data_IF_529921030202
#
_entry.id   IF_529921030202
#
_cell.length_a   1.000
_cell.length_b   1.000
_cell.length_c   1.000
_cell.angle_alpha   90.00
_cell.angle_beta   90.00
_cell.angle_gamma   90.00
#
_symmetry.space_group_name_H-M   'P 1'
#
loop_
_entity.id
_entity.type
_entity.pdbx_description
1 polymer ?
#
# COMPACT_ATOMS: atom_id res chain seq x y z
N UNK A 1 18.83 -20.01 8.93
CA UNK A 1 19.35 -18.65 9.57
C UNK A 1 19.13 -17.60 8.63
N UNK A 2 19.40 -17.58 7.39
CA UNK A 2 18.79 -16.25 6.77
C UNK A 2 17.11 -16.68 6.08
N UNK A 3 16.81 -17.78 6.24
CA UNK A 3 15.31 -17.52 5.82
C UNK A 3 14.70 -16.87 7.24
N UNK A 4 14.97 -17.34 8.44
CA UNK A 4 14.07 -16.48 9.57
C UNK A 4 14.25 -15.11 9.88
N UNK A 5 15.58 -14.49 9.43
CA UNK A 5 15.52 -13.12 9.13
C UNK A 5 14.61 -12.57 8.02
N UNK A 6 14.37 -13.08 6.93
CA UNK A 6 14.22 -12.47 5.38
C UNK A 6 12.41 -12.64 5.88
N UNK A 7 12.18 -13.75 6.56
CA UNK A 7 10.51 -13.81 7.26
C UNK A 7 10.43 -13.10 8.33
N UNK A 8 11.14 -12.37 9.21
CA UNK A 8 11.14 -11.03 10.17
C UNK A 8 10.79 -9.98 9.52
N UNK A 9 11.41 -9.60 8.59
CA UNK A 9 11.97 -8.26 7.32
C UNK A 9 10.79 -8.17 6.79
N UNK A 10 9.76 -8.88 6.30
CA UNK A 10 8.78 -8.69 5.17
C UNK A 10 7.48 -8.78 6.12
N UNK A 11 7.61 -9.27 7.52
CA UNK A 11 6.55 -9.48 8.06
C UNK A 11 6.19 -8.07 8.74
N UNK A 12 7.16 -7.34 8.69
CA UNK A 12 6.82 -5.54 8.87
C UNK A 12 5.93 -4.92 7.80
N UNK A 13 6.28 -5.20 6.41
CA UNK A 13 5.80 -4.63 5.44
C UNK A 13 4.78 -5.20 5.03
N UNK A 14 3.77 -6.17 5.68
CA UNK A 14 2.44 -6.35 5.54
C UNK A 14 1.40 -5.55 5.66
N UNK A 15 1.29 -4.27 6.69
CA UNK A 15 0.82 -3.58 6.90
C UNK A 15 0.20 -2.56 5.19
N UNK A 16 1.65 -2.25 5.15
CA UNK A 16 1.72 -1.32 3.89
C UNK A 16 1.68 -1.74 2.74
N UNK A 17 1.28 -3.17 2.57
CA UNK A 17 0.88 -4.27 1.55
C UNK A 17 -0.34 -4.64 1.44
N UNK A 18 -1.04 -4.42 2.58
CA UNK A 18 -2.75 -4.67 3.08
C UNK A 18 -3.09 -3.06 2.31
N UNK A 19 -2.75 -2.25 3.10
CA UNK A 19 -3.44 -0.61 2.57
C UNK A 19 -3.40 -0.63 0.93
N UNK A 20 -1.77 -0.89 -0.13
CA UNK A 20 -1.42 -0.62 -1.04
C UNK A 20 -2.90 -1.35 -1.85
N UNK A 21 -2.71 -2.83 -0.91
CA UNK A 21 -3.83 -3.76 -2.36
C UNK A 21 -5.41 -3.15 -2.02
N UNK A 22 -5.67 -2.64 -1.08
CA UNK A 22 -6.81 -1.78 -0.86
C UNK A 22 -7.13 -0.55 -1.36
N UNK A 23 -6.18 0.21 -1.31
CA UNK A 23 -5.75 1.59 -2.23
C UNK A 23 -6.25 1.32 -3.84
N UNK A 24 -5.43 0.48 -4.35
CA UNK A 24 -5.74 -0.55 -5.60
C UNK A 24 -6.83 -0.94 -6.02
N UNK A 25 -7.42 -1.20 -5.40
CA UNK A 25 -8.78 -2.31 -4.81
C UNK A 25 -9.86 -0.88 -5.10
N UNK A 26 -9.85 -0.04 -4.59
CA UNK A 26 -10.83 1.16 -4.32
C UNK A 26 -10.42 2.22 -5.85
N UNK A 27 -9.42 2.01 -6.11
CA UNK A 27 -8.99 3.15 -7.10
C UNK A 27 -9.62 2.24 -8.69
N UNK A 28 -9.65 0.75 -8.50
CA UNK A 28 -10.00 0.34 -9.80
C UNK A 28 -11.49 0.28 -9.93
N UNK A 29 -11.86 -0.10 -8.91
CA UNK A 29 -13.30 -0.13 -8.81
C UNK A 29 -14.11 1.14 -8.73
N UNK A 30 -13.75 2.02 -8.15
CA UNK A 30 -14.14 3.68 -8.30
C UNK A 30 -14.08 4.51 -9.36
N UNK A 31 -12.72 4.06 -10.55
CA UNK A 31 -12.91 4.78 -11.79
C UNK A 31 -14.09 5.03 -12.33
N UNK A 32 -14.31 5.90 -13.26
CA UNK A 32 -15.57 6.19 -13.86
C UNK A 32 -15.78 5.32 -15.46
N UNK A 33 -17.05 4.98 -14.95
CA UNK A 33 -17.16 4.02 -16.25
C UNK A 33 -16.74 5.18 -17.80
N UNK A 34 -16.78 5.82 -17.72
CA UNK A 34 -15.95 6.64 -19.00
C UNK A 34 -14.95 6.42 -19.35
N UNK A 35 -13.68 5.96 -18.33
CA UNK A 35 -12.76 5.43 -18.46
C UNK A 35 -12.05 4.25 -18.79
N UNK A 36 -13.41 3.41 -18.19
CA UNK A 36 -13.34 1.55 -18.89
C UNK A 36 -13.41 1.75 -20.02
N UNK A 37 -14.62 2.99 -20.50
CA UNK A 37 -14.94 2.60 -21.90
C UNK A 37 -13.92 3.50 -22.92
N UNK A 38 -12.55 3.77 -22.82
CA UNK A 38 -11.76 4.19 -23.26
C UNK A 38 -11.62 5.62 -23.12
N UNK A 39 -12.45 6.45 -23.09
CA UNK A 39 -11.78 8.18 -22.36
C UNK A 39 -11.54 8.03 -21.52
N UNK A 40 -9.86 8.25 -21.72
CA UNK A 40 -8.56 8.10 -20.60
C UNK A 40 -8.42 8.82 -19.94
N UNK A 41 -9.26 10.88 -20.32
CA UNK A 41 -9.11 11.94 -19.55
C UNK A 41 -10.10 11.92 -18.43
N UNK A 42 -10.89 10.65 -18.44
CA UNK A 42 -12.26 10.68 -18.04
C UNK A 42 -11.37 9.87 -16.20
N UNK A 43 -10.19 9.32 -16.39
CA UNK A 43 -9.66 8.49 -15.40
C UNK A 43 -9.03 9.56 -14.47
N UNK A 44 -9.17 9.06 -13.03
CA UNK A 44 -8.79 9.72 -12.23
C UNK A 44 -7.92 9.45 -10.98
N UNK A 45 -6.91 9.88 -10.91
CA UNK A 45 -5.53 9.22 -10.29
C UNK A 45 -5.11 10.42 -9.28
N UNK A 46 -4.68 10.52 -8.41
CA UNK A 46 -4.20 12.01 -7.30
C UNK A 46 -2.83 11.54 -7.14
N UNK A 47 -2.32 10.69 -7.90
CA UNK A 47 -0.66 10.06 -7.80
C UNK A 47 -0.35 10.73 -9.39
N UNK A 48 0.58 12.01 -9.64
CA UNK A 48 0.65 12.35 -11.28
C UNK A 48 1.73 11.14 -12.26
N UNK A 49 1.79 9.86 -11.69
CA UNK A 49 2.80 9.08 -12.23
C UNK A 49 1.76 8.08 -12.85
N UNK A 50 0.79 7.93 -11.95
CA UNK A 50 -0.49 6.77 -12.36
C UNK A 50 -1.20 7.54 -13.26
N UNK A 51 -1.70 8.77 -12.68
CA UNK A 51 -2.37 9.71 -13.97
C UNK A 51 -2.28 9.19 -15.19
N UNK A 52 -0.30 9.76 -15.18
CA UNK A 52 0.43 9.79 -16.72
C UNK A 52 0.17 8.37 -17.44
N UNK A 53 0.15 7.19 -16.82
CA UNK A 53 0.26 6.25 -17.11
C UNK A 53 -1.60 5.85 -17.72
N UNK A 54 -2.42 6.17 -16.64
CA UNK A 54 -3.31 5.86 -17.41
C UNK A 54 -4.31 6.67 -18.56
N UNK A 55 -3.09 7.83 -18.54
CA UNK A 55 -3.77 8.59 -19.91
C UNK A 55 -3.98 8.09 -20.63
N UNK A 56 -2.37 7.14 -20.92
CA UNK A 56 -2.12 6.47 -22.01
C UNK A 56 -2.81 5.19 -22.63
N UNK A 57 -3.18 4.80 -21.62
CA UNK A 57 -3.70 3.10 -21.64
C UNK A 57 -4.54 2.52 -20.41
N UNK A 58 -6.17 2.13 -20.95
CA UNK A 58 -6.75 1.53 -19.74
C UNK A 58 -5.82 0.70 -18.48
N UNK A 59 -4.99 -0.22 -19.20
CA UNK A 59 -4.05 -0.92 -18.75
C UNK A 59 -3.02 -0.46 -17.45
N UNK A 60 -3.19 1.27 -17.64
CA UNK A 60 -1.83 1.74 -17.22
C UNK A 60 -2.01 1.75 -15.51
N UNK A 61 -3.41 1.91 -15.04
CA UNK A 61 -3.66 1.55 -13.58
C UNK A 61 -3.27 0.17 -13.21
N UNK A 62 -3.33 -1.34 -14.10
CA UNK A 62 -2.83 -2.66 -13.38
C UNK A 62 -1.15 -2.56 -13.22
N UNK A 63 -0.77 -1.48 -14.46
CA UNK A 63 1.20 -1.99 -14.28
C UNK A 63 1.35 -0.86 -13.47
N UNK A 64 1.12 0.50 -13.33
CA UNK A 64 1.55 0.89 -11.85
C UNK A 64 1.34 0.23 -10.87
N UNK A 65 0.14 -0.01 -10.30
CA UNK A 65 -0.28 -0.96 -9.29
C UNK A 65 0.61 -2.34 -9.00
N UNK A 66 1.10 -2.84 -10.01
CA UNK A 66 1.54 -4.20 -10.01
C UNK A 66 2.98 -3.51 -9.76
N UNK A 67 3.69 -2.29 -10.30
CA UNK A 67 5.19 -2.02 -10.68
C UNK A 67 5.03 -1.03 -8.75
N UNK A 68 3.99 -0.79 -7.93
CA UNK A 68 4.07 -0.47 -6.70
C UNK A 68 4.22 -1.15 -5.67
N UNK A 69 3.45 -2.57 -6.01
CA UNK A 69 3.59 -4.02 -4.94
C UNK A 69 5.24 -4.84 -5.22
N UNK A 70 5.62 -4.70 -6.24
CA UNK A 70 6.85 -4.95 -6.13
C UNK A 70 8.11 -4.37 -5.98
N UNK A 71 7.98 -2.73 -5.78
CA UNK A 71 8.98 -1.95 -5.62
C UNK A 71 9.13 -1.70 -4.18
N UNK A 72 7.90 -1.94 -3.01
CA UNK A 72 7.34 -1.70 -1.34
C UNK A 72 8.47 -3.17 -1.11
N UNK A 73 7.96 -4.52 -1.78
CA UNK A 73 8.86 -5.49 -1.64
C UNK A 73 10.40 -5.48 -2.10
N UNK A 74 11.10 -4.69 -3.06
CA UNK A 74 12.27 -5.02 -3.36
C UNK A 74 13.03 -3.88 -2.61
N UNK A 75 12.66 -2.83 -2.60
CA UNK A 75 12.87 -1.30 -1.19
C UNK A 75 12.95 -2.06 -0.11
N UNK A 76 12.19 -2.68 0.95
CA UNK A 76 11.36 -3.05 1.86
C UNK A 76 13.13 -4.22 2.18
N UNK A 77 13.31 -5.08 1.14
CA UNK A 77 14.22 -6.10 1.08
C UNK A 77 15.59 -5.30 1.17
N UNK A 78 16.26 -4.60 0.39
CA UNK A 78 17.48 -4.10 0.45
C UNK A 78 17.96 -2.58 1.14
N UNK A 79 16.31 -2.09 2.17
CA UNK A 79 17.08 -1.64 3.10
C UNK A 79 17.39 -1.95 4.50
N UNK A 80 18.05 -1.34 4.98
CA UNK A 80 18.65 -1.37 6.20
C UNK A 80 17.47 -1.21 7.21
N UNK A 81 17.69 -2.21 8.19
CA UNK A 81 16.83 -3.01 9.39
C UNK A 81 16.30 -1.69 10.48
N UNK A 82 17.09 -0.58 10.35
CA UNK A 82 16.75 0.37 10.98
C UNK A 82 15.64 1.11 10.33
N UNK A 83 15.53 1.63 9.24
CA UNK A 83 14.66 2.02 8.35
C UNK A 83 13.35 1.23 7.81
N UNK A 84 13.43 -0.09 7.93
CA UNK A 84 12.36 -0.80 7.06
C UNK A 84 11.26 -0.51 8.07
N UNK A 85 11.07 -0.47 9.08
CA UNK A 85 9.89 0.32 10.08
C UNK A 85 9.31 1.61 9.24
N UNK A 86 10.39 2.48 9.22
CA UNK A 86 9.94 3.61 9.06
C UNK A 86 9.48 3.57 7.48
N UNK A 87 10.02 2.87 6.47
CA UNK A 87 9.46 3.04 4.94
C UNK A 87 8.44 2.47 5.10
N UNK A 88 7.87 1.34 5.74
CA UNK A 88 6.86 0.38 6.08
C UNK A 88 5.29 1.35 6.50
N UNK A 89 5.83 2.32 7.25
CA UNK A 89 4.76 3.16 7.77
C UNK A 89 4.70 4.28 6.76
N UNK A 90 5.62 4.88 5.85
CA UNK A 90 5.42 6.04 4.87
C UNK A 90 4.50 4.99 4.02
N UNK A 91 4.64 4.48 3.17
CA UNK A 91 4.19 3.37 2.79
C UNK A 91 2.60 2.97 2.71
N UNK A 92 2.18 2.55 4.24
CA UNK A 92 1.43 2.75 5.28
C UNK A 92 0.35 4.00 4.66
N UNK A 93 0.72 4.98 5.36
CA UNK A 93 0.14 6.22 5.55
C UNK A 93 0.01 6.55 3.87
N UNK A 94 0.66 6.80 3.07
CA UNK A 94 0.33 7.03 1.57
C UNK A 94 -0.73 6.71 1.56
N UNK A 95 -0.88 4.98 0.93
CA UNK A 95 -1.91 4.23 0.65
C UNK A 95 -3.04 4.10 1.44
N UNK A 96 -2.80 4.66 2.56
CA UNK A 96 -4.28 4.95 3.33
C UNK A 96 -5.01 5.97 2.97
N UNK A 97 -4.16 7.01 2.70
CA UNK A 97 -4.43 8.35 2.71
C UNK A 97 -5.23 8.29 0.71
N UNK A 98 -4.77 7.79 0.11
CA UNK A 98 -4.71 7.28 -1.42
C UNK A 98 -6.32 6.47 -0.93
N UNK A 99 -6.23 5.57 -0.80
CA UNK A 99 -7.51 4.60 -0.35
C UNK A 99 -8.87 5.99 -0.06
N UNK A 100 -8.80 6.27 1.21
CA UNK A 100 -9.76 7.47 1.81
C UNK A 100 -9.92 8.14 1.26
N UNK A 101 -9.16 8.61 -0.15
CA UNK A 101 -9.82 9.81 -0.81
C UNK A 101 -10.92 9.00 -1.86
N UNK A 102 -10.83 7.50 -2.10
CA UNK A 102 -12.13 6.65 -2.79
C UNK A 102 -12.92 6.37 -2.23
N UNK A 103 -12.66 5.81 -0.37
CA UNK A 103 -13.84 5.96 0.01
C UNK A 103 -14.69 6.75 0.88
N UNK A 104 -14.18 7.77 1.08
CA UNK A 104 -14.88 8.89 1.78
C UNK A 104 -15.77 8.96 0.65
N UNK A 105 -15.83 9.47 -0.54
CA UNK A 105 -16.89 10.11 -1.16
C UNK A 105 -17.74 8.51 -1.81
N UNK A 106 -16.99 7.62 -1.63
CA UNK A 106 -18.02 6.54 -2.02
C UNK A 106 -18.97 5.78 -0.84
N UNK A 107 -18.04 5.53 -0.06
CA UNK A 107 -18.89 4.69 1.35
C UNK A 107 -19.08 5.48 2.28
N UNK A 108 -18.60 6.72 2.65
CA UNK A 108 -18.43 7.51 3.66
C UNK A 108 -17.56 7.39 5.05
N UNK A 109 -17.81 8.53 5.58
CA UNK A 109 -16.65 8.96 6.64
C UNK A 109 -15.97 7.93 7.51
N UNK A 110 -17.37 6.88 8.05
CA UNK A 110 -17.18 5.43 9.05
C UNK A 110 -16.59 4.44 8.53
N UNK A 111 -16.38 4.17 7.05
CA UNK A 111 -15.61 3.18 6.67
C UNK A 111 -14.40 3.54 6.30
N UNK A 112 -13.73 4.95 5.90
CA UNK A 112 -12.60 5.40 6.12
C UNK A 112 -11.75 5.55 7.75
N UNK A 113 -12.76 5.81 8.38
CA UNK A 113 -12.29 5.38 10.11
C UNK A 113 -11.99 4.10 10.70
N UNK A 114 -12.62 3.81 9.74
CA UNK A 114 -12.88 1.84 9.90
C UNK A 114 -11.13 1.33 9.38
N UNK A 115 -10.89 1.58 8.30
CA UNK A 115 -10.06 1.79 7.36
C UNK A 115 -8.54 1.97 8.07
N UNK A 116 -8.74 2.95 8.87
CA UNK A 116 -7.65 3.88 9.86
C UNK A 116 -7.08 2.70 11.16
N UNK A 117 -8.68 2.16 11.21
CA UNK A 117 -8.16 1.64 13.11
C UNK A 117 -7.63 0.66 12.40
N UNK A 118 -8.08 0.13 11.37
CA UNK A 118 -7.46 -1.62 11.17
C UNK A 118 -6.03 -1.38 10.52
N UNK A 119 -5.78 -0.23 9.45
CA UNK A 119 -4.50 -0.28 9.44
C UNK A 119 -3.65 0.40 10.63
N UNK A 120 -3.85 0.59 11.43
CA UNK A 120 -3.22 0.97 12.58
C UNK A 120 -2.74 -0.20 13.21
N UNK A 121 -4.41 -0.59 14.19
CA UNK A 121 -4.13 -1.92 14.66
C UNK A 121 -3.00 -3.29 14.10
N UNK A 122 -3.15 -3.20 12.71
CA UNK A 122 -2.41 -4.43 12.00
C UNK A 122 -0.88 -3.72 11.94
N UNK A 123 -0.94 -2.67 11.78
CA UNK A 123 0.73 -1.92 12.15
C UNK A 123 1.35 -2.17 13.55
N UNK A 124 0.78 -1.87 14.47
CA UNK A 124 1.40 -2.21 15.79
C UNK A 124 1.05 -3.63 16.36
N UNK A 125 0.53 -4.22 15.42
CA UNK A 125 0.50 -5.73 16.11
C UNK A 125 1.39 -6.14 15.43
N UNK A 126 2.08 -6.18 14.34
CA UNK A 126 3.35 -6.92 13.60
C UNK A 126 4.41 -6.07 14.28
N UNK A 127 4.74 -4.88 14.50
CA UNK A 127 5.64 -4.15 14.99
C UNK A 127 6.07 -4.71 16.41
N UNK A 128 4.95 -5.12 16.70
CA UNK A 128 5.47 -6.03 18.02
C UNK A 128 6.37 -6.89 18.18
N UNK A 129 5.67 -7.99 17.20
CA UNK A 129 5.78 -9.20 16.89
C UNK A 129 7.34 -8.36 16.02
N UNK A 130 7.73 -7.66 15.39
CA UNK A 130 8.95 -7.75 15.02
C UNK A 130 10.00 -7.63 15.75
N UNK A 131 9.52 -6.27 16.85
CA UNK A 131 10.96 -6.25 17.49
C UNK A 131 10.71 -7.55 18.55
N UNK A 132 9.96 -8.30 19.51
CA UNK A 132 10.01 -10.00 20.22
C UNK A 132 11.02 -10.45 19.60
N UNK A 133 11.06 -10.52 18.09
CA UNK A 133 11.75 -11.49 17.52
C UNK A 133 13.35 -10.86 16.95
N UNK A 134 13.34 -9.89 17.08
CA UNK A 134 14.60 -9.03 17.07
C UNK A 134 15.93 -8.88 17.53
N UNK A 135 14.94 -9.09 19.27
CA UNK A 135 16.15 -9.12 20.41
C UNK A 135 16.49 -10.77 20.91
N UNK A 136 15.90 -11.61 20.06
CA UNK A 136 16.24 -13.34 20.58
C UNK A 136 17.17 -13.62 19.83
N UNK A 137 17.52 -12.76 18.87
CA UNK A 137 18.66 -13.34 17.37
C UNK A 137 20.18 -12.49 17.86
N UNK A 138 20.25 -11.88 18.65
CA UNK A 138 21.22 -10.61 19.00
C UNK A 138 22.39 -11.64 20.31
N UNK A 139 21.95 -12.98 20.77
CA UNK A 139 22.99 -13.41 21.47
C UNK A 139 24.01 -14.22 20.73
#
# INVERSE_FOLDING_TARGET
MLLSKLKNRLIILIPAYCACLVDETVTIINQPAAYWNGNLQAGREANPIGAALMKNHVSGIFLISFAWLIAIGVIGYWLPKQFVKTFALIILIAHTSAAISWITPHYGFWFSMAFIVFNSALFVQLEKNYFQHADQVSL
#
